data_IF_373984166369
#
_entry.id   IF_373984166369
#
_cell.length_a   1.000
_cell.length_b   1.000
_cell.length_c   1.000
_cell.angle_alpha   90.00
_cell.angle_beta   90.00
_cell.angle_gamma   90.00
#
_symmetry.space_group_name_H-M   'P 1'
#
loop_
_entity.id
_entity.type
_entity.pdbx_description
1 polymer ?
#
# COMPACT_ATOMS: atom_id res chain seq x y z
N UNK A 1 12.74 -47.67 43.32
CA UNK A 1 12.37 -48.25 41.70
C UNK A 1 12.16 -46.55 41.57
N UNK A 2 13.24 -46.07 41.45
CA UNK A 2 14.41 -45.77 40.14
C UNK A 2 13.55 -44.92 39.07
N UNK A 3 14.79 -43.68 38.72
CA UNK A 3 14.70 -42.75 37.97
C UNK A 3 15.52 -43.36 36.62
N UNK A 4 15.47 -42.87 35.60
CA UNK A 4 16.18 -43.06 34.35
C UNK A 4 16.11 -41.32 33.49
N UNK A 5 17.22 -40.64 33.69
CA UNK A 5 17.46 -39.33 32.85
C UNK A 5 18.27 -39.63 31.69
N UNK A 6 17.59 -39.01 30.92
CA UNK A 6 18.54 -38.84 29.80
C UNK A 6 18.90 -37.23 29.12
N UNK A 7 19.74 -37.12 28.94
CA UNK A 7 20.60 -36.21 28.97
C UNK A 7 20.66 -35.55 27.25
N UNK A 8 20.52 -34.29 26.94
CA UNK A 8 20.91 -34.03 25.51
C UNK A 8 22.60 -34.02 25.12
N UNK A 9 22.26 -34.74 23.67
CA UNK A 9 24.30 -34.16 23.32
C UNK A 9 24.29 -33.34 22.60
N UNK A 10 25.14 -32.46 22.79
CA UNK A 10 25.88 -31.66 22.04
C UNK A 10 26.55 -32.21 20.70
N UNK A 11 26.51 -31.60 19.51
CA UNK A 11 27.73 -31.97 18.58
C UNK A 11 27.85 -30.58 17.99
N UNK A 12 28.69 -29.79 18.06
CA UNK A 12 29.67 -29.00 17.68
C UNK A 12 30.27 -29.78 16.23
N UNK A 13 29.53 -29.17 14.86
CA UNK A 13 30.66 -28.85 13.66
C UNK A 13 30.40 -27.64 12.98
N UNK A 14 31.28 -26.87 13.27
CA UNK A 14 31.79 -25.89 12.28
C UNK A 14 32.81 -27.09 11.10
N UNK A 15 31.88 -26.69 10.10
CA UNK A 15 33.06 -26.82 8.81
C UNK A 15 33.19 -25.76 7.46
N UNK A 16 33.69 -25.29 6.99
CA UNK A 16 33.34 -24.08 6.38
C UNK A 16 33.53 -24.32 4.55
N UNK A 17 32.83 -23.90 4.17
CA UNK A 17 33.28 -23.73 2.48
C UNK A 17 34.34 -24.60 1.63
N UNK A 18 34.26 -25.34 0.94
CA UNK A 18 35.01 -25.83 -0.23
C UNK A 18 33.87 -27.13 -0.30
N UNK A 19 33.85 -26.96 -1.96
CA UNK A 19 33.64 -28.67 -2.52
C UNK A 19 31.59 -28.48 -2.67
N UNK A 20 31.41 -27.75 -3.66
CA UNK A 20 30.06 -27.45 -3.88
C UNK A 20 30.58 -27.34 -5.37
N UNK A 21 31.19 -27.58 -6.43
CA UNK A 21 31.53 -27.21 -7.49
C UNK A 21 31.34 -29.01 -8.17
N UNK A 22 30.55 -28.76 -9.23
CA UNK A 22 30.68 -30.05 -10.33
C UNK A 22 30.42 -31.93 -9.56
N UNK A 23 28.64 -31.61 -9.96
CA UNK A 23 28.51 -33.07 -10.74
C UNK A 23 26.87 -33.18 -10.43
N UNK A 24 26.28 -32.88 -12.23
CA UNK A 24 24.90 -32.88 -12.51
C UNK A 24 25.37 -33.76 -13.60
N UNK A 25 25.75 -34.73 -14.07
CA UNK A 25 25.73 -35.56 -15.36
C UNK A 25 24.94 -36.20 -14.96
N UNK A 26 23.73 -36.76 -15.91
CA UNK A 26 22.92 -37.91 -16.46
C UNK A 26 22.15 -38.91 -15.54
N UNK A 27 20.74 -38.66 -15.11
CA UNK A 27 19.73 -39.50 -15.39
C UNK A 27 19.19 -40.10 -16.44
N UNK A 28 19.29 -41.28 -16.98
CA UNK A 28 18.84 -41.26 -18.77
C UNK A 28 17.01 -41.38 -18.42
N UNK A 29 16.43 -40.66 -19.05
CA UNK A 29 14.48 -40.64 -19.04
C UNK A 29 14.10 -40.34 -19.41
N UNK A 30 14.49 -38.73 -19.99
CA UNK A 30 12.99 -37.74 -20.24
C UNK A 30 14.03 -36.74 -21.54
N UNK A 31 13.31 -37.39 -22.72
CA UNK A 31 13.84 -36.59 -24.11
C UNK A 31 13.63 -35.15 -23.99
N UNK A 32 13.22 -34.36 -23.39
CA UNK A 32 12.74 -33.02 -23.10
C UNK A 32 14.47 -32.06 -22.74
N UNK A 33 15.01 -32.30 -23.79
CA UNK A 33 16.29 -31.08 -23.20
C UNK A 33 15.66 -29.96 -24.06
N UNK A 34 15.44 -29.16 -22.65
CA UNK A 34 14.50 -27.59 -22.97
C UNK A 34 15.82 -26.45 -23.63
N UNK A 35 15.85 -26.59 -24.74
CA UNK A 35 16.45 -26.05 -25.55
C UNK A 35 16.16 -24.31 -25.09
N UNK A 36 17.02 -23.55 -24.33
CA UNK A 36 16.37 -22.13 -24.71
C UNK A 36 16.08 -21.97 -25.52
N UNK A 37 14.83 -20.82 -25.77
CA UNK A 37 14.55 -20.97 -27.48
C UNK A 37 15.84 -19.69 -27.79
N UNK A 38 16.17 -19.85 -29.13
CA UNK A 38 17.71 -19.15 -30.14
C UNK A 38 17.10 -17.77 -30.42
N UNK A 39 15.67 -17.51 -29.93
CA UNK A 39 15.16 -15.74 -30.32
C UNK A 39 14.77 -15.45 -28.70
N UNK A 40 14.57 -14.30 -28.11
CA UNK A 40 14.37 -14.21 -27.47
C UNK A 40 12.43 -13.57 -27.47
N UNK A 41 11.55 -14.34 -26.83
CA UNK A 41 9.80 -14.34 -27.14
C UNK A 41 9.72 -12.70 -27.33
N UNK A 42 9.66 -11.97 -28.52
CA UNK A 42 9.14 -10.75 -28.16
C UNK A 42 7.44 -10.43 -27.68
N UNK A 43 7.33 -10.16 -26.74
CA UNK A 43 5.76 -9.61 -26.33
C UNK A 43 5.50 -8.75 -26.92
N UNK A 44 4.40 -8.36 -27.29
CA UNK A 44 3.30 -7.36 -28.18
C UNK A 44 2.72 -6.41 -27.52
N UNK A 45 2.25 -7.12 -26.09
CA UNK A 45 1.34 -6.04 -25.18
C UNK A 45 1.47 -7.04 -24.27
N UNK A 46 1.02 -6.23 -23.35
CA UNK A 46 0.28 -6.24 -21.84
C UNK A 46 -0.99 -6.70 -21.11
N UNK A 47 -1.53 -7.16 -20.56
CA UNK A 47 -3.05 -7.62 -20.14
C UNK A 47 -2.61 -7.94 -18.63
N UNK A 48 -3.38 -6.52 -18.14
CA UNK A 48 -3.98 -6.15 -16.34
C UNK A 48 -5.13 -7.81 -16.75
N UNK A 49 -4.63 -9.01 -16.33
CA UNK A 49 -6.10 -9.79 -16.07
C UNK A 49 -7.07 -9.20 -15.21
N UNK A 50 -6.40 -8.91 -14.30
CA UNK A 50 -7.72 -8.17 -13.26
C UNK A 50 -7.44 -7.14 -12.01
N UNK A 51 -8.07 -6.35 -12.15
CA UNK A 51 -8.22 -5.01 -11.46
C UNK A 51 -7.78 -5.82 -9.68
N UNK A 52 -7.09 -4.72 -8.81
CA UNK A 52 -7.53 -5.05 -7.55
C UNK A 52 -7.73 -3.46 -6.53
N UNK A 53 -7.75 -3.27 -5.25
CA UNK A 53 -8.43 -2.24 -4.30
C UNK A 53 -7.53 -1.26 -5.19
N UNK A 54 -8.08 0.42 -4.69
CA UNK A 54 -7.19 1.34 -5.24
C UNK A 54 -5.93 1.68 -5.20
N UNK A 55 -5.13 1.49 -3.95
CA UNK A 55 -4.11 1.34 -3.88
C UNK A 55 -3.00 0.08 -4.58
N UNK A 56 -3.64 -0.43 -4.65
CA UNK A 56 -3.11 -1.78 -5.64
C UNK A 56 -3.19 -1.57 -7.08
N UNK A 57 -4.25 -1.09 -7.14
CA UNK A 57 -4.39 -0.92 -8.74
C UNK A 57 -3.09 0.48 -9.38
N UNK A 58 -3.08 0.83 -8.49
CA UNK A 58 -1.78 2.13 -8.79
C UNK A 58 -0.97 1.70 -8.72
N UNK A 59 -0.38 0.41 -7.91
CA UNK A 59 0.87 -0.13 -7.78
C UNK A 59 1.23 -0.92 -9.19
N UNK A 60 -0.16 -1.74 -9.48
CA UNK A 60 -0.25 -2.54 -10.57
C UNK A 60 0.27 -1.63 -12.12
N UNK A 61 -1.03 -0.42 -12.53
CA UNK A 61 -0.18 0.10 -13.59
C UNK A 61 0.75 0.88 -13.62
N UNK A 62 1.43 1.50 -12.10
CA UNK A 62 3.13 2.10 -12.23
C UNK A 62 4.28 0.50 -12.47
N UNK A 63 3.75 -0.71 -12.20
CA UNK A 63 4.65 -1.74 -12.49
C UNK A 63 4.98 -1.85 -14.08
N UNK A 64 3.22 -1.53 -14.46
CA UNK A 64 3.20 -2.38 -16.11
C UNK A 64 3.91 -1.20 -17.25
N UNK A 65 3.89 0.58 -16.88
CA UNK A 65 3.89 1.41 -17.46
C UNK A 65 5.72 1.19 -17.27
N UNK A 66 6.03 0.71 -16.08
CA UNK A 66 7.65 0.64 -15.96
C UNK A 66 7.69 -0.32 -17.08
N UNK A 67 7.47 -1.52 -16.91
CA UNK A 67 7.87 -2.61 -17.47
C UNK A 67 7.55 -2.55 -19.41
N UNK A 68 6.73 -2.03 -19.47
CA UNK A 68 6.70 -1.29 -20.91
C UNK A 68 7.86 -0.73 -21.64
N UNK A 69 7.71 0.53 -21.22
CA UNK A 69 8.95 1.42 -20.94
C UNK A 69 10.50 0.69 -21.30
N UNK A 70 10.67 -0.33 -20.32
CA UNK A 70 11.83 -0.78 -20.40
C UNK A 70 12.09 -1.87 -21.33
N UNK A 71 10.75 -2.29 -22.06
CA UNK A 71 10.73 -3.49 -23.18
C UNK A 71 10.58 -2.92 -24.47
N UNK A 72 10.08 -1.68 -24.62
CA UNK A 72 9.36 -0.88 -25.68
C UNK A 72 7.97 -1.59 -25.98
N UNK A 73 7.73 -2.11 -24.95
CA UNK A 73 6.08 -2.37 -25.22
C UNK A 73 5.20 -1.61 -25.05
N UNK A 74 3.88 -1.21 -26.46
CA UNK A 74 3.43 -0.01 -27.16
C UNK A 74 1.82 -0.36 -26.39
N UNK A 75 1.05 -1.46 -25.83
CA UNK A 75 -0.26 -1.39 -25.30
C UNK A 75 -0.27 -2.37 -24.21
N UNK A 76 -1.17 -1.81 -23.90
CA UNK A 76 -1.60 -2.70 -22.40
C UNK A 76 -3.46 -2.41 -22.50
N UNK A 77 -3.35 -3.70 -22.47
CA UNK A 77 -4.96 -4.40 -22.09
C UNK A 77 -5.17 -4.56 -20.84
N UNK A 78 -6.83 -3.71 -20.78
CA UNK A 78 -7.22 -4.30 -19.24
C UNK A 78 -8.64 -5.04 -19.26
N UNK A 79 -9.03 -6.26 -18.54
CA UNK A 79 -10.23 -6.81 -19.24
C UNK A 79 -11.45 -5.89 -17.82
N UNK A 80 -10.98 -5.64 -16.79
CA UNK A 80 -11.55 -4.79 -15.83
C UNK A 80 -11.65 -2.91 -16.33
N UNK A 81 -12.73 -2.39 -16.08
CA UNK A 81 -12.25 -0.95 -16.20
C UNK A 81 -11.83 -0.69 -14.44
N UNK A 82 -10.75 0.20 -14.72
CA UNK A 82 -10.25 0.88 -13.23
C UNK A 82 -11.53 2.06 -12.91
N UNK A 83 -12.23 1.76 -12.35
CA UNK A 83 -13.03 2.90 -11.97
C UNK A 83 -13.04 3.95 -12.15
N UNK A 84 -11.78 4.77 -11.76
CA UNK A 84 -11.18 5.92 -11.74
C UNK A 84 -10.20 6.33 -12.81
N UNK A 85 -10.13 5.69 -13.68
CA UNK A 85 -9.10 5.90 -14.57
C UNK A 85 -10.26 5.95 -16.25
N UNK A 86 -9.73 7.12 -16.96
CA UNK A 86 -10.49 7.01 -18.63
C UNK A 86 -10.05 6.37 -19.05
N UNK A 87 -11.31 5.26 -19.60
CA UNK A 87 -11.44 4.30 -20.25
C UNK A 87 -11.03 4.89 -22.23
N UNK A 88 -10.49 5.86 -22.37
CA UNK A 88 -9.60 6.01 -23.83
C UNK A 88 -8.42 6.60 -23.81
N UNK A 89 -7.64 6.43 -23.49
CA UNK A 89 -6.55 7.04 -23.44
C UNK A 89 -5.10 7.25 -24.45
N UNK A 90 -5.33 7.97 -25.16
CA UNK A 90 -3.71 7.90 -26.10
C UNK A 90 -3.43 8.65 -25.40
N UNK A 91 -1.53 8.31 -25.41
CA UNK A 91 -0.81 8.63 -24.61
C UNK A 91 0.08 10.14 -24.99
N UNK A 92 0.37 10.67 -25.79
CA UNK A 92 0.72 11.66 -26.71
C UNK A 92 1.25 11.24 -28.19
N UNK A 93 1.80 12.49 -28.67
CA UNK A 93 1.95 12.16 -30.09
C UNK A 93 3.71 11.73 -30.35
N UNK A 94 4.39 11.37 -29.25
CA UNK A 94 6.04 11.81 -29.34
C UNK A 94 6.51 10.11 -28.33
N UNK A 95 5.85 9.70 -27.43
CA UNK A 95 5.63 8.41 -26.81
C UNK A 95 4.91 7.68 -26.69
N UNK A 96 4.84 6.00 -27.48
CA UNK A 96 3.55 5.41 -27.51
C UNK A 96 3.13 4.11 -26.83
N UNK A 97 2.97 4.13 -25.66
CA UNK A 97 1.99 3.42 -24.97
C UNK A 97 0.71 3.21 -24.86
N UNK A 98 -0.20 2.84 -24.81
CA UNK A 98 -1.26 2.84 -25.29
C UNK A 98 -2.39 1.89 -24.56
N UNK A 99 -2.82 2.90 -23.45
CA UNK A 99 -3.89 2.18 -22.89
C UNK A 99 -4.99 1.61 -23.10
N UNK A 100 -5.71 0.16 -23.24
CA UNK A 100 -6.44 -0.38 -23.91
C UNK A 100 -7.34 -0.53 -22.67
N UNK A 101 -8.27 0.00 -22.38
CA UNK A 101 -9.68 -0.40 -21.14
C UNK A 101 -10.51 -1.00 -22.08
N UNK A 102 -10.79 -2.10 -21.02
CA UNK A 102 -12.23 -3.15 -21.46
C UNK A 102 -12.05 -3.74 -22.92
N UNK A 103 -10.63 -3.46 -23.51
CA UNK A 103 -10.48 -3.79 -24.68
C UNK A 103 -9.48 -5.38 -24.98
N UNK A 104 -10.39 -6.49 -25.72
CA UNK A 104 -9.21 -7.59 -26.07
C UNK A 104 -7.90 -7.38 -26.70
N UNK A 105 -7.49 -8.07 -26.76
CA UNK A 105 -5.86 -7.97 -27.25
C UNK A 105 -6.25 -9.05 -28.62
N UNK A 106 -5.76 -8.98 -29.84
CA UNK A 106 -5.77 -9.49 -30.89
C UNK A 106 -5.66 -10.75 -31.13
N UNK A 107 -5.76 -11.46 -31.79
CA UNK A 107 -5.69 -12.87 -32.07
C UNK A 107 -4.77 -12.99 -32.07
N UNK A 108 -3.60 -11.85 -33.07
CA UNK A 108 -2.02 -12.16 -33.62
C UNK A 108 -1.07 -11.88 -32.56
N UNK A 109 -1.70 -11.09 -31.22
CA UNK A 109 -0.49 -10.50 -30.75
C UNK A 109 -0.24 -11.50 -29.30
N UNK A 110 1.18 -11.98 -29.03
CA UNK A 110 1.63 -12.34 -28.11
C UNK A 110 1.86 -11.17 -26.77
N UNK A 111 1.12 -12.10 -25.21
CA UNK A 111 0.68 -11.19 -24.83
C UNK A 111 1.27 -11.90 -23.46
N UNK A 112 1.90 -10.82 -22.34
CA UNK A 112 2.18 -11.27 -20.98
C UNK A 112 1.33 -10.89 -20.00
N UNK A 113 0.37 -12.22 -19.51
CA UNK A 113 -0.73 -11.44 -18.60
C UNK A 113 -0.21 -11.73 -17.59
N UNK A 114 -1.00 -10.68 -16.48
CA UNK A 114 -0.90 -11.04 -15.16
C UNK A 114 -1.62 -10.14 -13.97
N UNK A 115 -1.25 -10.39 -13.03
CA UNK A 115 -1.54 -9.08 -12.24
C UNK A 115 -0.78 -8.09 -11.86
N UNK A 116 0.93 -8.36 -12.22
CA UNK A 116 1.52 -7.16 -11.71
C UNK A 116 1.16 -6.13 -10.70
N UNK A 117 0.87 -6.84 -9.30
CA UNK A 117 1.37 -6.22 -8.47
C UNK A 117 2.45 -6.03 -7.63
N UNK A 118 3.33 -7.10 -7.73
CA UNK A 118 4.51 -7.50 -7.59
C UNK A 118 6.14 -7.20 -8.17
N UNK A 119 6.88 -5.97 -8.41
CA UNK A 119 7.48 -5.80 -9.33
C UNK A 119 8.50 -7.01 -8.93
N UNK A 120 8.95 -7.74 -8.13
CA UNK A 120 9.71 -8.83 -8.21
C UNK A 120 9.42 -10.08 -9.42
N UNK A 121 8.04 -10.34 -9.28
CA UNK A 121 7.57 -10.60 -10.47
C UNK A 121 7.91 -10.42 -12.08
N UNK A 122 8.37 -9.10 -12.20
CA UNK A 122 8.55 -8.66 -13.12
C UNK A 122 10.13 -8.40 -13.40
N UNK A 123 10.92 -8.80 -12.51
CA UNK A 123 12.00 -8.50 -12.30
C UNK A 123 12.02 -7.24 -12.69
N UNK A 124 11.28 -6.37 -12.01
CA UNK A 124 11.42 -4.52 -12.01
C UNK A 124 11.91 -4.24 -11.15
N UNK A 125 12.97 -3.21 -11.12
CA UNK A 125 13.65 -2.56 -9.94
C UNK A 125 13.80 -1.11 -10.36
N UNK A 126 13.15 -0.04 -9.77
CA UNK A 126 12.69 1.59 -10.18
C UNK A 126 13.04 1.74 -8.99
N UNK A 127 14.03 3.04 -9.25
CA UNK A 127 14.03 4.00 -8.20
C UNK A 127 12.58 5.00 -7.13
N UNK A 128 13.08 5.27 -6.30
CA UNK A 128 11.29 6.17 -5.83
C UNK A 128 11.56 7.80 -7.04
N UNK A 129 12.24 7.90 -7.53
CA UNK A 129 11.78 8.81 -8.82
C UNK A 129 11.55 8.24 -9.80
N UNK A 130 11.40 7.18 -10.34
CA UNK A 130 11.67 6.54 -11.80
C UNK A 130 10.02 6.16 -11.25
N UNK A 131 9.36 6.05 -10.00
CA UNK A 131 8.40 5.36 -9.50
C UNK A 131 7.29 6.39 -10.35
N UNK A 132 7.81 7.80 -8.86
CA UNK A 132 6.64 9.03 -9.31
C UNK A 132 7.00 9.42 -10.66
N UNK A 133 7.69 9.92 -10.96
CA UNK A 133 8.06 9.96 -12.17
C UNK A 133 6.79 9.23 -13.60
N UNK A 134 6.77 7.84 -13.16
CA UNK A 134 6.05 7.34 -13.98
C UNK A 134 4.90 7.29 -13.85
N UNK A 135 4.44 8.00 -12.30
CA UNK A 135 3.00 7.88 -11.70
C UNK A 135 2.39 9.49 -12.41
N UNK A 136 3.50 10.27 -12.26
CA UNK A 136 3.06 11.16 -12.70
C UNK A 136 2.71 11.57 -14.78
N UNK A 137 3.58 10.92 -15.26
CA UNK A 137 3.39 11.40 -16.76
C UNK A 137 2.17 10.22 -17.28
N UNK A 138 2.40 8.85 -16.29
CA UNK A 138 1.34 8.03 -16.97
C UNK A 138 0.53 7.33 -16.29
N UNK A 139 0.08 7.95 -15.12
CA UNK A 139 -1.39 7.19 -14.35
C UNK A 139 -1.92 8.31 -14.02
N UNK A 140 -1.03 9.51 -13.23
CA UNK A 140 -2.02 10.68 -13.01
C UNK A 140 -3.01 11.64 -13.46
N UNK A 141 -2.36 11.36 -14.83
CA UNK A 141 -3.47 12.60 -15.44
C UNK A 141 -4.49 11.63 -16.17
N UNK A 142 -4.95 10.36 -16.21
CA UNK A 142 -5.69 9.63 -16.27
C UNK A 142 -6.48 9.28 -15.41
N UNK A 143 -6.30 9.52 -14.24
CA UNK A 143 -7.40 9.74 -12.95
C UNK A 143 -8.66 10.58 -12.97
N UNK A 144 -9.78 10.05 -12.97
CA UNK A 144 -11.26 10.85 -13.22
C UNK A 144 -11.50 10.49 -11.56
N UNK A 145 -11.73 11.96 -10.91
CA UNK A 145 -12.33 11.56 -9.42
C UNK A 145 -13.66 12.42 -9.71
N UNK A 146 -14.33 11.95 -9.22
CA UNK A 146 -15.09 13.48 -8.57
C UNK A 146 -14.86 14.53 -8.44
N UNK A 147 -16.06 15.68 -8.12
CA UNK A 147 -15.99 16.92 -7.48
C UNK A 147 -15.94 16.03 -5.79
N UNK A 148 -15.03 16.64 -5.15
CA UNK A 148 -14.89 16.51 -3.59
C UNK A 148 -15.87 16.89 -2.52
N UNK A 149 -17.07 16.32 -2.19
CA UNK A 149 -17.96 16.77 -1.08
C UNK A 149 -17.42 18.03 -0.26
N UNK A 150 -16.58 17.62 -0.07
CA UNK A 150 -15.87 18.72 1.43
C UNK A 150 -14.25 19.40 0.68
N UNK A 151 -14.71 20.69 0.77
CA UNK A 151 -13.75 21.19 0.27
C UNK A 151 -12.75 21.26 1.99
N UNK A 152 -11.24 21.14 1.73
CA UNK A 152 -10.21 21.07 2.75
C UNK A 152 -9.37 22.28 2.46
N UNK A 153 -9.41 22.63 4.06
CA UNK A 153 -8.32 23.95 4.27
C UNK A 153 -7.03 23.73 4.22
N UNK A 154 -6.24 24.93 4.37
CA UNK A 154 -4.75 24.59 4.74
C UNK A 154 -4.70 24.17 6.58
N UNK A 155 -5.16 24.67 7.30
CA UNK A 155 -5.53 24.49 8.79
C UNK A 155 -6.41 23.13 9.08
N UNK A 156 -7.38 22.71 7.87
CA UNK A 156 -7.61 21.60 7.91
C UNK A 156 -6.65 20.20 8.47
N UNK A 157 -7.55 19.26 9.70
CA UNK A 157 -6.61 17.82 9.33
C UNK A 157 -7.65 16.49 8.92
N UNK A 158 -7.06 16.11 7.77
CA UNK A 158 -7.64 15.04 7.05
C UNK A 158 -6.81 13.28 8.02
N UNK A 159 -8.18 12.92 8.51
CA UNK A 159 -7.68 11.03 8.67
C UNK A 159 -8.61 10.08 8.30
N UNK A 160 -7.54 9.25 7.43
CA UNK A 160 -8.15 8.31 6.86
C UNK A 160 -8.22 7.28 7.77
N UNK A 161 -9.51 6.82 8.26
CA UNK A 161 -9.22 5.37 9.17
C UNK A 161 -9.27 4.34 7.87
N UNK A 162 -8.70 3.45 8.50
CA UNK A 162 -9.04 2.02 7.36
C UNK A 162 -10.01 1.09 8.73
N UNK A 163 -11.49 0.90 7.80
CA UNK A 163 -12.05 -0.44 8.07
C UNK A 163 -12.46 -0.69 7.20
N UNK A 164 -13.96 -1.38 7.76
CA UNK A 164 -14.32 -2.18 6.61
C UNK A 164 -13.94 -4.44 6.93
N UNK A 165 -13.48 -4.82 6.20
CA UNK A 165 -13.12 -6.09 6.08
C UNK A 165 -12.18 -6.72 6.75
N UNK A 166 -10.80 -5.70 7.69
CA UNK A 166 -10.15 -5.75 8.46
C UNK A 166 -10.97 -6.09 9.90
N UNK A 167 -11.76 -5.60 10.10
CA UNK A 167 -12.79 -5.88 11.46
C UNK A 167 -14.14 -6.94 11.28
N UNK A 168 -14.12 -7.31 10.59
CA UNK A 168 -15.43 -8.07 10.19
C UNK A 168 -14.80 -9.36 10.82
N UNK A 169 -16.07 -10.23 11.29
CA UNK A 169 -15.91 -11.46 11.87
C UNK A 169 -15.04 -12.67 11.14
N UNK A 170 -14.99 -12.38 9.88
CA UNK A 170 -13.95 -13.25 9.00
C UNK A 170 -12.59 -13.19 9.39
N UNK A 171 -11.94 -14.23 9.12
CA UNK A 171 -10.63 -14.04 9.14
C UNK A 171 -9.91 -12.98 8.51
N UNK A 172 -9.75 -11.85 9.75
CA UNK A 172 -9.12 -10.68 8.93
C UNK A 172 -7.92 -10.81 8.33
N UNK A 173 -7.13 -10.29 7.47
CA UNK A 173 -5.64 -10.51 6.94
C UNK A 173 -4.88 -10.35 7.89
N UNK A 174 -3.84 -11.00 8.47
CA UNK A 174 -3.38 -10.52 9.81
C UNK A 174 -2.37 -9.66 9.63
N UNK A 175 -1.81 -8.98 8.84
CA UNK A 175 -0.80 -7.88 8.77
C UNK A 175 -1.56 -6.82 9.07
N UNK A 176 -2.79 -6.26 8.94
CA UNK A 176 -3.69 -5.23 8.96
C UNK A 176 -4.31 -4.61 10.20
N UNK A 177 -3.50 -5.16 11.33
CA UNK A 177 -3.69 -4.30 12.32
C UNK A 177 -3.59 -2.80 12.40
N UNK A 178 -4.42 -2.22 12.58
CA UNK A 178 -4.58 -0.59 12.79
C UNK A 178 -3.42 -0.06 13.63
N UNK A 179 -3.99 1.32 14.20
CA UNK A 179 -3.51 2.11 15.08
C UNK A 179 -3.68 2.80 16.21
N UNK A 180 -3.38 2.68 17.23
CA UNK A 180 -4.01 3.11 18.48
C UNK A 180 -5.43 4.14 18.64
N UNK A 181 -6.01 4.25 19.37
CA UNK A 181 -6.84 5.37 19.47
C UNK A 181 -5.73 6.65 19.93
N UNK A 182 -4.83 6.41 20.95
CA UNK A 182 -3.35 7.70 21.30
C UNK A 182 -3.04 8.29 20.53
N UNK A 183 -2.56 7.35 19.14
CA UNK A 183 -1.66 7.98 17.71
C UNK A 183 -2.85 9.07 17.62
N UNK A 184 -3.90 8.58 17.34
CA UNK A 184 -4.85 10.03 16.66
C UNK A 184 -5.08 10.96 17.58
N UNK A 185 -5.31 10.94 18.54
CA UNK A 185 -5.26 11.74 19.57
C UNK A 185 -4.19 12.84 19.92
N UNK A 186 -2.63 12.09 19.89
CA UNK A 186 -1.84 12.19 19.70
C UNK A 186 -1.07 13.54 18.55
N UNK A 187 -1.80 13.01 17.82
CA UNK A 187 -1.49 14.01 16.11
C UNK A 187 -2.17 15.20 16.12
N UNK A 188 -3.76 15.09 17.14
CA UNK A 188 -4.53 16.06 16.72
C UNK A 188 -4.03 16.64 17.86
N UNK A 189 -3.43 16.87 18.97
CA UNK A 189 -2.80 17.27 20.02
C UNK A 189 -1.87 18.58 19.38
N UNK A 190 -0.82 18.04 18.51
CA UNK A 190 0.00 18.53 18.35
C UNK A 190 -0.03 19.59 17.37
N UNK A 191 -1.05 18.75 15.94
CA UNK A 191 -1.49 19.86 15.59
C UNK A 191 -2.28 21.45 15.33
N UNK A 192 -3.18 20.89 16.22
CA UNK A 192 -3.90 21.56 16.52
C UNK A 192 -5.08 22.54 15.38
N UNK A 193 -5.65 21.50 14.85
CA UNK A 193 -6.19 21.54 13.65
C UNK A 193 -7.86 22.54 13.86
N UNK A 194 -7.89 23.56 12.67
CA UNK A 194 -9.27 24.36 13.37
C UNK A 194 -10.48 23.45 12.86
N UNK A 195 -10.23 22.37 12.44
CA UNK A 195 -11.21 21.14 11.72
C UNK A 195 -10.65 19.88 11.32
N UNK A 196 -11.07 18.82 11.93
CA UNK A 196 -10.96 17.31 11.32
C UNK A 196 -11.87 16.59 10.29
N UNK A 197 -11.64 16.03 8.92
CA UNK A 197 -11.84 15.86 8.05
C UNK A 197 -11.94 14.10 8.37
N UNK A 198 -12.62 13.24 9.29
CA UNK A 198 -13.22 11.99 9.30
C UNK A 198 -13.35 11.32 7.83
N UNK A 199 -11.86 10.25 7.20
CA UNK A 199 -12.62 9.57 6.19
C UNK A 199 -12.73 8.18 6.62
N UNK A 200 -13.80 7.51 6.52
CA UNK A 200 -13.35 5.85 6.58
C UNK A 200 -14.85 5.06 5.64
N UNK A 201 -14.94 3.91 5.40
CA UNK A 201 -15.52 3.07 4.72
C UNK A 201 -16.81 2.90 5.24
N UNK A 202 -16.54 2.80 6.60
CA UNK A 202 -17.92 2.00 7.83
C UNK A 202 -17.39 2.34 9.71
N UNK A 203 -17.86 2.11 10.34
CA UNK A 203 -17.82 2.56 11.40
C UNK A 203 -16.93 1.08 12.03
N UNK A 204 -16.62 0.47 11.41
CA UNK A 204 -16.02 -0.88 12.19
C UNK A 204 -15.18 -1.08 12.93
N UNK A 205 -13.92 0.23 12.56
CA UNK A 205 -12.89 0.73 12.99
C UNK A 205 -13.36 1.09 14.95
N UNK A 206 -13.36 0.67 15.67
CA UNK A 206 -13.16 0.77 16.69
C UNK A 206 -12.45 2.01 17.58
N UNK A 207 -11.69 2.95 16.89
CA UNK A 207 -10.90 4.38 17.18
C UNK A 207 -11.74 5.50 16.51
N UNK A 208 -13.40 5.07 15.32
CA UNK A 208 -13.38 6.30 14.84
C UNK A 208 -14.53 7.11 15.63
N UNK A 209 -14.97 6.42 16.77
CA UNK A 209 -16.26 6.43 17.31
C UNK A 209 -15.33 7.88 18.56
N UNK A 210 -14.34 7.11 19.27
CA UNK A 210 -13.53 7.31 20.09
C UNK A 210 -12.87 9.09 19.78
N UNK A 211 -12.48 9.07 18.57
CA UNK A 211 -11.72 10.18 18.01
C UNK A 211 -13.08 11.28 17.57
N UNK A 212 -14.00 10.89 17.26
CA UNK A 212 -15.44 11.84 17.51
C UNK A 212 -15.34 12.44 18.99
N UNK A 213 -15.70 11.74 19.83
CA UNK A 213 -15.81 12.12 21.44
C UNK A 213 -14.36 12.84 21.76
N UNK A 214 -13.38 12.46 21.59
CA UNK A 214 -12.42 13.53 21.93
C UNK A 214 -12.10 14.94 21.22
N UNK A 215 -12.61 14.81 20.18
CA UNK A 215 -12.92 16.24 19.33
C UNK A 215 -13.95 16.71 19.43
N UNK A 216 -14.92 16.34 20.31
CA UNK A 216 -16.04 17.26 21.00
C UNK A 216 -15.82 17.93 22.23
N UNK A 217 -15.07 16.60 23.12
CA UNK A 217 -14.35 17.39 24.21
C UNK A 217 -13.46 18.39 24.15
N UNK A 218 -12.45 18.31 22.88
CA UNK A 218 -11.55 19.54 23.03
C UNK A 218 -12.45 20.81 22.18
N UNK A 219 -13.50 20.89 21.73
CA UNK A 219 -14.35 21.82 20.70
C UNK A 219 -14.13 22.18 19.59
N UNK A 220 -13.06 20.87 18.73
CA UNK A 220 -12.83 20.99 17.64
C UNK A 220 -14.19 20.62 16.40
N UNK A 221 -14.09 21.28 15.96
CA UNK A 221 -15.08 21.06 14.46
C UNK A 221 -14.69 19.62 13.89
N UNK A 222 -15.48 18.87 13.83
CA UNK A 222 -15.55 17.60 12.47
C UNK A 222 -16.41 17.13 11.70
N UNK A 223 -16.47 16.87 10.42
CA UNK A 223 -17.14 16.37 9.61
C UNK A 223 -16.52 14.78 9.18
N UNK A 224 -17.46 14.23 9.28
CA UNK A 224 -17.46 12.73 8.63
C UNK A 224 -17.76 12.43 6.71
N UNK A 225 -17.02 11.78 6.65
CA UNK A 225 -16.93 11.71 5.16
C UNK A 225 -16.58 9.33 4.94
N UNK A 226 -18.10 9.25 4.57
CA UNK A 226 -18.31 7.77 4.33
C UNK A 226 -19.43 7.86 3.34
N UNK A 227 -18.73 8.18 2.59
CA UNK A 227 -20.31 7.75 0.95
C UNK A 227 -19.28 6.42 0.21
N UNK A 228 -19.39 6.85 -0.95
CA UNK A 228 -18.42 6.26 -2.17
C UNK A 228 -16.78 6.17 -2.05
N UNK A 229 -15.70 5.62 -2.31
CA UNK A 229 -14.68 5.13 -2.55
C UNK A 229 -14.20 6.21 -3.35
N UNK A 230 -14.87 6.91 -4.31
CA UNK A 230 -14.55 7.62 -5.21
C UNK A 230 -14.35 9.31 -4.65
N UNK A 231 -15.48 9.70 -3.88
CA UNK A 231 -15.80 10.46 -2.95
C UNK A 231 -14.81 10.71 -1.79
N UNK A 232 -14.44 9.76 -1.27
CA UNK A 232 -13.49 9.36 -0.18
C UNK A 232 -11.82 9.80 0.02
N UNK A 233 -11.53 9.16 -1.89
CA UNK A 233 -10.40 9.91 -2.27
C UNK A 233 -10.38 11.31 -2.93
N UNK A 234 -11.59 11.27 -3.26
CA UNK A 234 -11.44 12.92 -3.75
C UNK A 234 -11.44 13.59 -2.62
N UNK A 235 -12.12 13.47 -1.47
CA UNK A 235 -11.55 14.32 -0.11
C UNK A 235 -10.00 14.15 -0.01
N UNK A 236 -9.72 12.83 -0.18
CA UNK A 236 -8.06 12.78 0.54
C UNK A 236 -7.05 13.48 -0.50
N UNK A 237 -7.21 13.04 -1.41
CA UNK A 237 -6.22 13.94 -1.91
C UNK A 237 -6.48 15.22 -2.53
N UNK A 238 -7.32 15.99 -1.31
CA UNK A 238 -7.52 17.92 -1.24
C UNK A 238 -6.15 17.43 -0.08
N UNK A 239 -6.05 16.86 0.89
CA UNK A 239 -5.09 16.78 2.04
C UNK A 239 -3.86 18.18 1.92
N UNK A 240 -3.91 18.69 2.91
CA UNK A 240 -2.75 19.88 3.03
C UNK A 240 -1.92 18.86 4.68
N UNK A 241 -2.76 18.14 5.43
CA UNK A 241 -2.04 17.77 6.73
C UNK A 241 -2.67 16.63 6.88
N UNK A 242 -2.59 15.07 6.66
CA UNK A 242 -3.18 14.14 6.02
C UNK A 242 -2.36 12.76 7.17
N UNK A 243 -3.38 12.24 8.67
CA UNK A 243 -3.43 11.13 8.97
C UNK A 243 -3.98 9.62 8.14
N UNK A 244 -2.85 8.89 7.92
CA UNK A 244 -2.68 7.71 7.08
C UNK A 244 -2.82 6.65 8.03
N UNK A 245 -4.30 6.09 8.02
CA UNK A 245 -4.23 4.34 8.27
C UNK A 245 -3.36 3.07 7.74
N UNK A 246 -2.99 1.89 8.54
CA UNK A 246 -1.87 1.02 7.53
C UNK A 246 -2.58 0.37 6.37
N UNK A 247 -2.26 0.66 5.26
CA UNK A 247 -2.47 0.01 4.36
C UNK A 247 -1.90 0.68 3.17
N UNK A 248 -1.85 -0.25 1.77
CA UNK A 248 -1.38 0.67 0.45
C UNK A 248 -2.08 1.61 -0.33
N UNK A 249 -3.06 1.76 0.45
CA UNK A 249 -4.12 2.89 0.67
C UNK A 249 -4.01 4.13 0.55
N UNK A 250 -2.95 4.22 1.81
CA UNK A 250 -2.64 5.76 2.46
C UNK A 250 -1.29 5.75 1.27
N UNK A 251 -0.31 5.71 1.05
CA UNK A 251 0.39 5.40 0.68
C UNK A 251 -0.14 6.26 -1.22
N UNK A 252 -0.91 5.17 -1.85
CA UNK A 252 -1.64 6.06 -3.02
C UNK A 252 -1.81 7.24 -3.17
N UNK A 253 -2.61 7.75 -2.31
CA UNK A 253 -3.17 8.77 -1.12
C UNK A 253 -2.45 10.06 -1.19
N UNK A 254 -1.31 9.76 -0.54
CA UNK A 254 -0.35 10.59 -0.71
C UNK A 254 0.80 11.04 -2.03
N UNK A 255 0.69 10.06 -2.79
CA UNK A 255 1.30 9.90 -4.31
C UNK A 255 0.33 10.78 -4.95
N UNK A 256 -0.76 10.78 -4.79
CA UNK A 256 -2.35 11.65 -5.30
C UNK A 256 -2.35 12.94 -5.14
N UNK A 257 -2.13 13.43 -3.53
CA UNK A 257 -2.40 14.67 -3.12
C UNK A 257 -0.98 15.53 -3.53
N UNK A 258 -1.53 16.72 -4.40
CA UNK A 258 -0.40 17.39 -4.79
C UNK A 258 -0.60 19.09 -3.90
N UNK A 259 -1.05 18.90 -2.33
CA UNK A 259 -1.22 20.24 -1.92
C UNK A 259 -0.25 19.46 -0.10
N UNK A 260 -0.03 18.38 -0.46
CA UNK A 260 0.60 17.80 0.84
C UNK A 260 1.42 18.15 1.57
N UNK A 261 1.27 19.04 2.73
CA UNK A 261 2.40 19.44 3.35
C UNK A 261 3.37 19.07 4.54
N UNK A 262 1.84 17.88 5.48
CA UNK A 262 2.39 16.97 6.34
C UNK A 262 1.22 15.79 6.33
N UNK A 263 2.16 14.43 6.55
CA UNK A 263 1.64 13.46 6.34
C UNK A 263 2.10 12.62 7.81
N UNK A 264 0.86 11.65 9.00
CA UNK A 264 1.18 11.22 10.08
C UNK A 264 1.12 9.58 10.03
N UNK A 265 1.68 9.01 10.69
CA UNK A 265 1.74 7.45 10.27
C UNK A 265 1.94 6.59 11.48
N UNK A 266 1.68 5.56 11.66
CA UNK A 266 2.01 4.40 12.79
C UNK A 266 2.75 3.69 12.64
N UNK A 267 4.15 3.40 13.38
CA UNK A 267 5.14 2.63 12.80
C UNK A 267 5.60 2.26 10.94
N UNK A 268 6.38 1.08 10.80
CA UNK A 268 7.26 1.09 9.72
C UNK A 268 6.74 0.36 8.77
N UNK A 269 5.51 0.47 8.85
CA UNK A 269 5.29 -0.75 7.56
C UNK A 269 5.53 -0.08 5.98
N UNK A 270 5.34 1.48 5.55
CA UNK A 270 5.24 1.94 4.82
C UNK A 270 6.20 3.01 5.05
N UNK A 271 7.07 2.92 3.49
CA UNK A 271 8.07 3.99 3.36
C UNK A 271 6.88 5.07 2.45
N UNK A 272 6.98 6.55 3.72
CA UNK A 272 6.57 7.71 2.80
C UNK A 272 7.38 8.42 2.44
N UNK A 273 8.55 8.04 2.01
CA UNK A 273 9.57 8.29 0.58
C UNK A 273 8.88 9.25 -0.58
N UNK A 274 7.82 8.70 -1.28
CA UNK A 274 7.05 9.34 -2.25
C UNK A 274 6.86 10.87 -1.90
N UNK A 275 6.22 10.48 -0.48
CA UNK A 275 5.42 11.78 0.13
C UNK A 275 6.90 13.04 0.64
N UNK A 276 7.56 12.56 0.76
CA UNK A 276 9.06 13.49 0.82
C UNK A 276 9.41 13.80 -0.25
N UNK A 277 9.56 13.20 -1.38
CA UNK A 277 10.15 13.49 -2.71
C UNK A 277 9.34 14.59 -3.26
N UNK A 278 8.11 14.38 -2.88
CA UNK A 278 6.77 15.72 -3.14
C UNK A 278 7.23 16.49 -2.17
N UNK A 279 7.94 16.97 -1.30
CA UNK A 279 8.18 17.83 -0.78
C UNK A 279 7.22 18.20 0.97
N UNK A 280 6.79 17.14 1.28
CA UNK A 280 5.32 17.22 2.53
C UNK A 280 7.17 16.55 3.29
N UNK A 281 6.42 16.85 4.74
CA UNK A 281 6.93 16.09 6.22
C UNK A 281 6.45 15.48 6.61
N UNK A 282 7.32 14.44 6.55
CA UNK A 282 6.81 13.13 7.40
C UNK A 282 6.90 12.56 8.41
N UNK A 283 5.88 12.37 9.49
CA UNK A 283 6.15 12.42 10.57
C UNK A 283 5.55 10.54 10.78
N UNK A 284 6.58 9.90 11.56
CA UNK A 284 6.32 8.62 12.10
C UNK A 284 6.04 8.62 13.69
N UNK A 285 4.42 8.45 14.25
CA UNK A 285 4.54 7.82 15.56
C UNK A 285 4.70 6.29 15.78
N UNK A 286 5.61 6.20 16.53
CA UNK A 286 6.03 4.90 17.51
C UNK A 286 5.29 4.69 18.79
N UNK A 287 5.71 2.85 18.41
CA UNK A 287 5.30 2.61 19.76
C UNK A 287 7.40 2.24 20.67
N UNK A 288 7.46 3.15 21.66
CA UNK A 288 8.50 2.95 22.39
C UNK A 288 8.74 1.75 22.94
N UNK A 289 7.80 1.25 23.60
CA UNK A 289 8.07 -0.59 24.35
C UNK A 289 7.41 -1.17 23.70
N UNK A 290 7.49 -1.80 22.59
CA UNK A 290 7.10 -2.41 21.52
C UNK A 290 5.82 -3.32 21.61
N UNK A 291 5.12 -2.86 22.66
CA UNK A 291 4.10 -3.67 23.23
C UNK A 291 2.95 -4.01 22.36
N UNK A 292 2.75 -2.49 21.86
CA UNK A 292 1.36 -2.21 20.49
C UNK A 292 1.40 -2.87 19.75
N UNK A 293 2.81 -2.78 19.16
CA UNK A 293 3.48 -3.43 17.69
C UNK A 293 3.84 -5.10 18.09
N UNK A 294 4.01 -5.34 19.16
CA UNK A 294 3.82 -6.95 19.02
C UNK A 294 2.50 -7.62 19.18
N UNK A 295 1.76 -6.88 19.69
CA UNK A 295 0.22 -7.61 20.26
C UNK A 295 -0.62 -7.26 18.80
N UNK A 296 -0.56 -6.27 17.85
CA UNK A 296 -1.13 -6.02 16.96
C UNK A 296 -1.02 -5.81 15.18
N UNK A 297 0.53 -5.73 15.85
CA UNK A 297 1.19 -5.31 14.11
C UNK A 297 2.05 -6.21 13.65
N UNK A 298 2.46 -7.61 14.04
CA UNK A 298 3.42 -8.60 13.26
C UNK A 298 3.01 -9.75 12.80
N UNK A 299 2.02 -9.32 12.16
CA UNK A 299 1.10 -10.30 11.34
C UNK A 299 0.17 -11.36 12.70
N UNK A 300 0.07 -10.95 13.10
CA UNK A 300 -1.21 -11.62 14.41
C UNK A 300 -2.45 -10.50 14.09
N UNK A 301 -2.62 -10.16 13.82
CA UNK A 301 -4.55 -9.33 14.11
C UNK A 301 -5.46 -10.09 13.45
N UNK A 302 -6.17 -10.54 14.39
CA UNK A 302 -7.42 -11.22 14.36
C UNK A 302 -8.76 -9.89 14.72
N UNK A 303 -8.85 -9.43 14.72
CA UNK A 303 -9.53 -8.45 15.33
C UNK A 303 -10.36 -9.44 16.71
N UNK A 304 -9.77 -9.17 17.37
CA UNK A 304 -10.26 -9.92 19.11
C UNK A 304 -9.95 -8.91 19.87
N UNK A 305 -11.64 -9.14 20.97
CA UNK A 305 -11.79 -7.99 21.53
C UNK A 305 -10.76 -7.55 22.44
N UNK A 306 -9.49 -8.32 22.94
CA UNK A 306 -8.53 -8.05 23.75
C UNK A 306 -7.80 -7.21 22.73
N UNK A 307 -7.66 -6.97 21.33
CA UNK A 307 -6.57 -6.28 20.50
C UNK A 307 -7.45 -4.95 20.36
N UNK A 308 -8.62 -5.12 19.92
CA UNK A 308 -9.58 -4.00 20.47
C UNK A 308 -8.97 -3.13 21.40
N UNK A 309 -9.45 -3.51 22.65
CA UNK A 309 -9.51 -2.97 24.22
C UNK A 309 -8.24 -2.36 23.91
N UNK A 310 -7.07 -2.90 23.53
CA UNK A 310 -5.55 -2.45 23.49
C UNK A 310 -5.57 -1.12 22.68
N UNK A 311 -6.44 -1.40 21.51
CA UNK A 311 -6.24 -0.31 20.68
C UNK A 311 -6.83 1.12 21.25
N UNK A 312 -7.99 0.68 21.75
CA UNK A 312 -8.78 2.03 22.77
C UNK A 312 -7.85 2.42 23.92
N UNK A 313 -7.28 1.68 24.45
CA UNK A 313 -6.20 2.08 25.60
C UNK A 313 -5.04 2.13 25.66
N UNK A 314 -4.32 2.09 24.85
CA UNK A 314 -2.81 1.96 25.03
C UNK A 314 -2.60 3.54 25.09
N UNK A 315 -1.72 3.68 26.09
CA UNK A 315 -1.19 4.67 26.51
C UNK A 315 -0.29 5.97 25.76
N UNK A 316 -0.83 7.07 25.68
CA UNK A 316 0.09 7.82 24.93
C UNK A 316 1.60 8.39 25.55
N UNK A 317 1.56 7.88 26.29
CA UNK A 317 3.01 8.23 26.94
C UNK A 317 3.82 7.32 26.29
N UNK A 318 3.31 5.81 25.89
CA UNK A 318 4.70 5.20 25.56
C UNK A 318 4.46 5.10 23.50
N UNK A 319 4.27 6.56 22.99
CA UNK A 319 4.13 6.97 21.63
C UNK A 319 4.99 8.05 22.05
N UNK A 320 5.88 7.68 20.77
CA UNK A 320 7.11 8.97 20.77
C UNK A 320 6.63 8.94 19.22
N UNK A 321 6.86 10.73 18.50
CA UNK A 321 7.00 11.60 17.20
C UNK A 321 8.30 11.62 16.69
N UNK A 322 8.24 11.17 15.48
CA UNK A 322 9.48 11.33 14.91
C UNK A 322 9.68 12.50 13.38
N UNK A 323 10.27 13.42 13.35
CA UNK A 323 9.81 14.18 12.30
C UNK A 323 11.23 12.92 11.22
N UNK A 324 10.70 12.65 9.68
CA UNK A 324 11.32 12.17 9.24
C UNK A 324 11.94 12.64 7.94
N UNK A 325 11.72 14.13 7.47
CA UNK A 325 12.46 14.78 6.68
C UNK A 325 13.62 15.14 7.01
#
# INVERSE_FOLDING_TARGET
MQREQLSPVQVNNKQTQSQLHQNHENLPGFPYRIESPAQPIKIDAIEIAKTSSFGNSIQQLINVFYFCLKNNICKIYTRENFLYINSEVKISENEEIELLVQRKPGNAEVLLSGRFFSPKQLNCTYSSDEYVNIFDQYVLPRIKLPVSPITVSDTDLVIHFRSGDIFANSSPHPKYGQPPLSFYQKVIEQEKPDRCILVFEDRSNVCIEQVEIFLAQKAIPFICQSSDVYSDIACLKNSVNLIVARGTFGDAITLLTNRLKKVYFFEDRYKFELALLRGAKVFRVSDKTGEFKGKVLTGNWQNTEEQKKLMLNYDASNLEMQNLT
#
